data_IF_959169601573
#
_entry.id   IF_959169601573
#
_cell.length_a   1.000
_cell.length_b   1.000
_cell.length_c   1.000
_cell.angle_alpha   90.00
_cell.angle_beta   90.00
_cell.angle_gamma   90.00
#
_symmetry.space_group_name_H-M   'P 1'
#
loop_
_entity.id
_entity.type
_entity.pdbx_description
1 polymer ?
#
# COMPACT_ATOMS: atom_id res chain seq x y z
N UNK A 1 -16.91 53.40 -42.08
CA UNK A 1 -15.97 52.41 -42.06
C UNK A 1 -14.96 52.17 -40.70
N UNK A 2 -14.58 53.81 -40.22
CA UNK A 2 -14.33 53.88 -38.46
C UNK A 2 -14.92 53.15 -37.56
N UNK A 3 -16.51 53.04 -37.09
CA UNK A 3 -17.33 52.42 -36.79
C UNK A 3 -17.06 50.44 -36.48
N UNK A 4 -16.89 50.12 -37.73
CA UNK A 4 -16.70 48.93 -38.06
C UNK A 4 -15.21 48.60 -38.03
N UNK A 5 -14.05 49.40 -38.08
CA UNK A 5 -12.27 49.08 -37.22
C UNK A 5 -12.62 49.13 -35.99
N UNK A 6 -13.53 50.25 -34.86
CA UNK A 6 -13.67 50.43 -33.92
C UNK A 6 -14.50 48.98 -33.03
N UNK A 7 -15.31 48.38 -33.60
CA UNK A 7 -16.01 47.05 -33.20
C UNK A 7 -14.73 46.15 -33.33
N UNK A 8 -14.37 46.02 -34.32
CA UNK A 8 -12.96 44.54 -34.37
C UNK A 8 -11.91 45.24 -33.32
N UNK A 9 -11.87 46.15 -33.27
CA UNK A 9 -10.93 46.18 -32.18
C UNK A 9 -11.44 45.93 -30.46
N UNK A 10 -12.45 46.48 -30.25
CA UNK A 10 -13.38 45.98 -28.91
C UNK A 10 -13.52 44.65 -28.96
N UNK A 11 -13.66 44.11 -30.01
CA UNK A 11 -13.43 42.06 -30.06
C UNK A 11 -12.50 41.36 -30.24
N UNK A 12 -11.46 42.35 -30.70
CA UNK A 12 -9.88 41.83 -30.26
C UNK A 12 -9.40 42.50 -28.74
N UNK A 13 -10.24 42.99 -28.40
CA UNK A 13 -9.47 44.06 -26.84
C UNK A 13 -10.50 43.14 -25.57
N UNK A 14 -11.22 42.56 -26.45
CA UNK A 14 -12.30 41.75 -24.97
C UNK A 14 -11.47 41.05 -24.42
N UNK A 15 -11.53 41.28 -23.06
CA UNK A 15 -10.18 40.15 -22.27
C UNK A 15 -10.76 38.79 -22.83
N UNK A 16 -9.80 38.14 -23.00
CA UNK A 16 -10.26 36.50 -23.08
C UNK A 16 -10.71 36.30 -21.40
N UNK A 17 -12.20 36.30 -21.19
CA UNK A 17 -13.28 36.20 -20.07
C UNK A 17 -12.56 34.77 -19.69
N UNK A 18 -11.27 34.80 -18.63
CA UNK A 18 -10.72 33.75 -18.45
C UNK A 18 -12.02 32.21 -18.52
N UNK A 19 -12.13 31.29 -19.21
CA UNK A 19 -13.01 30.33 -18.75
C UNK A 19 -12.30 30.09 -17.41
N UNK A 20 -12.89 30.33 -16.38
CA UNK A 20 -12.87 29.99 -15.33
C UNK A 20 -13.20 28.51 -14.91
N UNK A 21 -12.44 27.41 -14.91
CA UNK A 21 -12.88 26.26 -14.76
C UNK A 21 -13.30 25.86 -13.39
N UNK A 22 -14.69 25.29 -13.29
CA UNK A 22 -14.86 24.40 -12.44
C UNK A 22 -14.63 23.74 -11.72
N UNK A 23 -14.13 22.96 -10.36
CA UNK A 23 -13.33 21.84 -10.00
C UNK A 23 -14.87 20.77 -9.21
N UNK A 24 -14.57 19.75 -9.61
CA UNK A 24 -15.51 18.68 -9.01
C UNK A 24 -14.42 18.62 -7.86
N UNK A 25 -15.03 18.58 -6.66
CA UNK A 25 -14.42 18.55 -5.47
C UNK A 25 -15.17 17.57 -4.32
N UNK A 26 -14.34 15.92 -4.42
CA UNK A 26 -14.79 14.85 -3.84
C UNK A 26 -14.85 14.89 -2.32
N UNK A 27 -15.16 14.89 -1.40
CA UNK A 27 -15.21 15.01 0.26
C UNK A 27 -14.87 13.59 0.71
N UNK A 28 -14.16 13.44 1.34
CA UNK A 28 -14.12 11.81 1.72
C UNK A 28 -13.46 11.74 3.64
N UNK A 29 -14.20 12.74 4.19
CA UNK A 29 -14.82 12.92 5.51
C UNK A 29 -16.06 11.98 6.07
N UNK A 30 -16.98 12.28 6.78
CA UNK A 30 -18.02 10.98 7.19
C UNK A 30 -19.33 11.53 6.39
N UNK A 31 -18.76 12.85 5.47
CA UNK A 31 -19.87 12.98 4.17
C UNK A 31 -20.37 11.84 2.80
N UNK A 32 -19.02 11.22 2.68
CA UNK A 32 -18.69 10.82 1.51
C UNK A 32 -19.56 9.30 1.90
N UNK A 33 -20.17 8.73 0.82
CA UNK A 33 -20.87 7.71 1.00
C UNK A 33 -20.25 6.53 0.29
N UNK A 34 -19.19 6.18 -0.58
CA UNK A 34 -18.24 5.82 -1.46
C UNK A 34 -16.49 5.69 -1.60
N UNK A 35 -16.50 5.97 0.24
CA UNK A 35 -14.97 6.21 -0.31
C UNK A 35 -14.03 5.20 -0.59
N UNK A 36 -14.50 3.80 -1.02
CA UNK A 36 -13.41 3.26 -1.76
C UNK A 36 -13.72 3.20 -3.07
N UNK A 37 -14.72 3.50 -3.55
CA UNK A 37 -15.17 3.79 -4.81
C UNK A 37 -14.62 5.26 -5.27
N UNK A 38 -14.37 6.00 -4.87
CA UNK A 38 -13.56 7.57 -5.06
C UNK A 38 -12.01 6.92 -4.77
N UNK A 39 -11.34 6.30 -4.40
CA UNK A 39 -9.77 6.03 -4.07
C UNK A 39 -9.63 4.94 -6.15
N UNK A 40 -11.25 4.07 -6.31
CA UNK A 40 -11.24 3.43 -7.46
C UNK A 40 -11.58 4.79 -8.83
N UNK A 41 -12.25 6.12 -8.65
CA UNK A 41 -12.56 7.12 -9.70
C UNK A 41 -10.73 7.90 -9.88
N UNK A 42 -10.61 7.75 -8.60
CA UNK A 42 -9.37 8.14 -8.89
C UNK A 42 -8.16 7.43 -9.49
N UNK A 43 -8.12 6.43 -9.53
CA UNK A 43 -7.34 5.53 -10.52
C UNK A 43 -7.80 5.71 -11.93
N UNK A 44 -9.32 5.74 -11.97
CA UNK A 44 -9.70 5.74 -13.55
C UNK A 44 -8.86 7.17 -14.18
N UNK A 45 -9.56 7.91 -13.62
CA UNK A 45 -9.52 9.39 -13.70
C UNK A 45 -7.84 9.47 -14.68
N UNK A 46 -7.21 8.88 -13.35
CA UNK A 46 -5.50 9.10 -13.99
C UNK A 46 -5.02 8.39 -15.28
N UNK A 47 -6.09 7.08 -15.43
CA UNK A 47 -5.96 6.32 -16.64
C UNK A 47 -6.33 6.94 -18.40
N UNK A 48 -7.08 7.86 -17.68
CA UNK A 48 -7.49 9.41 -18.75
C UNK A 48 -6.66 10.61 -18.55
N UNK A 49 -5.48 10.35 -18.14
CA UNK A 49 -4.77 11.73 -17.78
C UNK A 49 -5.41 12.72 -17.24
N UNK A 50 -6.57 12.56 -16.59
CA UNK A 50 -6.96 13.44 -15.62
C UNK A 50 -6.51 13.39 -14.17
N UNK A 51 -5.53 15.05 -14.31
CA UNK A 51 -4.47 15.02 -12.83
C UNK A 51 -5.80 14.96 -11.63
N UNK A 52 -5.82 14.84 -10.39
CA UNK A 52 -6.18 14.85 -9.27
C UNK A 52 -5.45 15.49 -8.21
N UNK A 53 -5.57 16.57 -7.62
CA UNK A 53 -5.29 16.87 -6.50
C UNK A 53 -5.66 16.09 -5.15
N UNK A 54 -4.92 15.71 -4.53
CA UNK A 54 -4.99 15.01 -3.53
C UNK A 54 -4.60 16.23 -2.24
N UNK A 55 -5.57 15.94 -1.16
CA UNK A 55 -5.80 17.12 -0.39
C UNK A 55 -5.85 16.84 1.17
N UNK A 56 -4.39 16.44 1.54
CA UNK A 56 -4.21 15.63 2.29
C UNK A 56 -4.98 16.38 3.89
N UNK A 57 -5.31 15.62 4.93
CA UNK A 57 -5.69 15.87 5.89
C UNK A 57 -6.98 17.15 6.08
N UNK A 58 -7.07 17.52 4.70
CA UNK A 58 -8.45 18.33 4.39
C UNK A 58 -9.57 17.21 4.41
N UNK A 59 -10.61 17.60 5.27
CA UNK A 59 -11.92 16.52 4.93
C UNK A 59 -11.99 15.53 4.50
N UNK A 60 -10.83 14.76 5.57
CA UNK A 60 -10.39 13.23 5.30
C UNK A 60 -9.40 12.61 4.13
N UNK A 61 -8.79 13.67 3.50
CA UNK A 61 -8.21 13.64 2.73
C UNK A 61 -8.59 13.27 1.28
N UNK A 62 -9.72 14.47 1.11
CA UNK A 62 -10.43 14.80 -0.04
C UNK A 62 -9.60 14.94 -1.24
N UNK A 63 -10.78 15.15 -2.61
CA UNK A 63 -9.31 14.54 -3.74
C UNK A 63 -10.13 16.28 -5.07
N UNK A 64 -9.67 17.12 -5.68
CA UNK A 64 -10.14 17.47 -6.33
C UNK A 64 -9.48 17.65 -7.88
N UNK A 65 -10.39 17.81 -8.87
CA UNK A 65 -9.92 17.99 -9.89
C UNK A 65 -10.45 19.01 -11.23
N UNK A 66 -9.80 19.42 -11.92
CA UNK A 66 -10.94 20.45 -13.23
C UNK A 66 -12.36 19.44 -13.92
N UNK A 67 -13.41 20.32 -13.71
CA UNK A 67 -14.94 19.58 -13.89
C UNK A 67 -14.69 19.36 -15.17
N UNK A 68 -15.30 17.67 -15.90
CA UNK A 68 -15.45 17.05 -16.42
C UNK A 68 -16.82 16.46 -16.53
N UNK A 69 -17.78 16.60 -18.23
CA UNK A 69 -19.01 16.00 -17.53
C UNK A 69 -18.44 14.36 -17.65
N UNK A 70 -17.81 14.03 -18.06
CA UNK A 70 -17.37 12.30 -18.28
C UNK A 70 -16.98 11.75 -16.62
N UNK A 71 -16.24 12.92 -16.14
CA UNK A 71 -16.10 12.37 -14.43
C UNK A 71 -16.90 12.84 -13.59
N UNK A 72 -18.08 13.57 -13.94
CA UNK A 72 -19.73 13.68 -13.14
C UNK A 72 -20.46 12.47 -13.63
N UNK A 73 -20.33 11.87 -15.01
CA UNK A 73 -21.66 10.79 -14.58
C UNK A 73 -20.93 9.49 -14.22
N UNK A 74 -19.26 9.36 -14.40
CA UNK A 74 -18.49 8.05 -13.31
C UNK A 74 -18.79 8.18 -12.23
N UNK A 75 -19.05 9.42 -11.57
CA UNK A 75 -18.87 9.87 -9.98
C UNK A 75 -20.56 9.24 -9.42
N UNK A 76 -21.36 10.20 -10.80
CA UNK A 76 -22.50 9.68 -10.07
C UNK A 76 -23.08 8.09 -10.34
N UNK A 77 -22.24 7.10 -11.38
CA UNK A 77 -23.16 5.78 -11.88
C UNK A 77 -22.45 5.10 -10.29
N UNK A 78 -21.27 5.74 -9.79
CA UNK A 78 -20.22 4.49 -8.92
C UNK A 78 -21.14 5.24 -7.48
N UNK A 79 -21.61 6.35 -7.56
CA UNK A 79 -22.51 6.67 -6.12
C UNK A 79 -21.39 7.18 -5.31
N UNK A 80 -20.62 7.86 -5.71
CA UNK A 80 -19.29 8.79 -4.95
C UNK A 80 -20.06 10.57 -4.89
N UNK A 81 -20.36 10.79 -3.30
CA UNK A 81 -20.41 12.27 -3.12
C UNK A 81 -19.50 12.86 -3.46
N UNK A 82 -20.02 14.16 -4.60
CA UNK A 82 -18.83 14.91 -4.87
C UNK A 82 -19.85 16.69 -5.22
N UNK A 83 -19.03 17.53 -5.00
CA UNK A 83 -19.98 18.71 -5.28
C UNK A 83 -19.13 19.52 -6.55
N UNK A 84 -19.85 20.16 -7.62
CA UNK A 84 -19.18 21.04 -8.61
C UNK A 84 -18.99 22.55 -7.56
N UNK A 85 -17.02 23.22 -7.78
CA UNK A 85 -17.08 24.32 -6.96
C UNK A 85 -16.39 25.17 -8.11
N UNK A 86 -16.91 26.63 -7.90
CA UNK A 86 -16.10 27.41 -8.25
C UNK A 86 -14.69 27.42 -8.68
N UNK A 87 -13.84 28.21 -9.38
CA UNK A 87 -12.18 28.52 -8.86
C UNK A 87 -11.81 28.84 -7.59
N UNK A 88 -12.66 29.93 -7.62
CA UNK A 88 -12.55 30.86 -6.28
C UNK A 88 -12.66 30.11 -5.09
N UNK A 89 -13.62 29.30 -4.52
CA UNK A 89 -13.82 28.35 -3.66
C UNK A 89 -12.39 27.67 -3.64
N UNK A 90 -12.21 26.79 -4.78
CA UNK A 90 -10.81 25.80 -5.08
C UNK A 90 -9.90 26.60 -4.35
N UNK A 91 -9.67 27.61 -4.83
CA UNK A 91 -8.40 29.00 -4.32
C UNK A 91 -8.60 29.17 -3.32
N UNK A 92 -9.50 29.22 -2.49
CA UNK A 92 -9.74 29.13 -0.95
C UNK A 92 -9.63 27.80 0.04
N UNK A 93 -9.78 26.69 -0.40
CA UNK A 93 -9.35 25.77 0.21
C UNK A 93 -7.81 25.63 -0.08
N UNK A 94 -7.04 26.03 -1.40
CA UNK A 94 -5.77 25.53 -1.40
C UNK A 94 -4.89 26.42 -0.46
N UNK A 95 -5.41 27.98 -0.14
CA UNK A 95 -5.14 29.01 0.74
C UNK A 95 -5.36 28.23 2.36
N UNK A 96 -6.42 27.61 2.40
CA UNK A 96 -6.22 27.24 4.14
C UNK A 96 -5.50 25.77 3.95
N UNK A 97 -5.01 25.03 3.08
CA UNK A 97 -4.07 24.08 3.25
C UNK A 97 -3.37 24.38 3.38
N UNK A 98 -2.90 26.06 2.62
CA UNK A 98 -1.21 26.21 2.34
C UNK A 98 -0.86 27.12 3.94
N UNK A 99 -1.77 27.10 4.83
CA UNK A 99 -1.61 27.36 6.22
C UNK A 99 -0.30 26.73 6.99
N UNK A 100 0.40 27.36 7.56
CA UNK A 100 1.76 26.55 7.89
C UNK A 100 1.22 25.82 9.51
N UNK A 101 -0.06 26.30 9.66
CA UNK A 101 -0.36 25.75 11.20
C UNK A 101 -1.09 24.53 10.99
N UNK A 102 -2.11 24.26 9.82
CA UNK A 102 -2.92 23.64 9.53
C UNK A 102 -2.67 22.12 9.40
N UNK A 103 -1.49 21.82 9.36
CA UNK A 103 -0.91 20.16 9.05
C UNK A 103 -2.05 19.54 7.98
N UNK A 104 -2.01 20.33 7.03
CA UNK A 104 -2.51 19.81 5.62
C UNK A 104 -1.17 20.25 3.99
N UNK A 105 -1.63 19.44 3.46
CA UNK A 105 -0.88 19.62 1.89
C UNK A 105 -1.74 19.33 0.48
N UNK A 106 -1.30 19.54 -0.19
CA UNK A 106 -1.66 19.07 -1.47
C UNK A 106 -0.77 18.58 -2.54
N UNK A 107 -1.01 17.01 -2.68
CA UNK A 107 -0.13 16.28 -3.60
C UNK A 107 -0.75 15.68 -4.97
N UNK A 108 -0.31 16.69 -6.00
CA UNK A 108 -0.52 16.52 -7.22
C UNK A 108 -0.61 14.52 -7.08
N UNK A 109 -1.53 14.05 -8.28
CA UNK A 109 -1.66 12.96 -9.06
C UNK A 109 -1.56 12.85 -10.15
N UNK A 110 -0.54 12.39 -11.33
CA UNK A 110 -0.31 12.41 -12.19
C UNK A 110 -0.23 11.22 -13.41
N UNK A 111 0.19 9.87 -12.29
CA UNK A 111 0.32 8.69 -13.39
C UNK A 111 -0.75 7.45 -12.44
N UNK A 112 -0.55 6.82 -13.29
CA UNK A 112 -1.27 5.18 -12.97
C UNK A 112 -0.42 4.62 -12.06
N UNK A 113 -0.26 3.98 -11.34
CA UNK A 113 0.76 3.02 -10.95
C UNK A 113 0.38 1.51 -11.77
N UNK A 114 0.99 0.61 -11.78
CA UNK A 114 0.66 -1.02 -12.26
C UNK A 114 0.95 -1.79 -10.62
N UNK A 115 0.06 -2.48 -10.30
CA UNK A 115 0.02 -2.94 -8.88
C UNK A 115 0.32 -4.27 -9.25
N UNK A 116 1.12 -5.16 -8.30
CA UNK A 116 1.23 -6.43 -8.07
C UNK A 116 0.72 -6.54 -6.34
N UNK A 117 0.25 -7.70 -5.96
CA UNK A 117 -0.36 -8.19 -4.71
C UNK A 117 0.43 -9.33 -4.59
N UNK A 118 1.23 -9.90 -3.70
CA UNK A 118 2.00 -10.66 -3.35
C UNK A 118 1.19 -11.48 -2.67
N UNK A 119 0.29 -12.50 -3.21
CA UNK A 119 -1.01 -13.36 -2.02
C UNK A 119 -0.76 -14.79 -3.18
N UNK A 120 -0.75 -15.93 -2.10
CA UNK A 120 -1.09 -17.21 -2.71
C UNK A 120 -2.27 -17.52 -3.09
N UNK A 121 -2.12 -18.40 -4.13
CA UNK A 121 -2.80 -18.49 -6.01
C UNK A 121 -3.97 -19.76 -4.95
N UNK A 122 -4.25 -20.16 -3.86
CA UNK A 122 -5.12 -21.29 -3.56
C UNK A 122 -6.10 -20.30 -2.33
N UNK A 123 -7.22 -21.03 -2.06
CA UNK A 123 -8.26 -20.51 -1.21
C UNK A 123 -7.76 -20.76 0.69
N UNK A 124 -7.43 -19.62 1.05
CA UNK A 124 -7.13 -19.23 2.21
C UNK A 124 -8.57 -18.80 3.51
N UNK A 125 -8.25 -19.60 4.48
CA UNK A 125 -9.63 -19.85 5.27
C UNK A 125 -9.84 -18.40 5.56
N UNK A 126 -9.53 -17.24 5.48
CA UNK A 126 -9.22 -15.70 5.30
C UNK A 126 -9.21 -15.16 4.37
N UNK A 127 -10.18 -14.00 3.89
CA UNK A 127 -10.37 -13.41 3.42
C UNK A 127 -8.92 -12.05 3.05
N UNK A 128 -8.59 -12.28 1.53
CA UNK A 128 -7.34 -11.00 1.73
C UNK A 128 -7.84 -9.75 1.29
N UNK A 129 -7.78 -8.81 2.35
CA UNK A 129 -8.42 -7.31 2.53
C UNK A 129 -8.12 -6.61 1.61
N UNK A 130 -6.87 -6.63 1.26
CA UNK A 130 -6.20 -6.01 0.04
C UNK A 130 -6.89 -6.12 -1.62
N UNK A 131 -6.85 -7.51 -1.66
CA UNK A 131 -7.41 -7.80 -2.50
C UNK A 131 -8.99 -7.71 -3.35
N UNK A 132 -9.71 -7.76 -2.08
CA UNK A 132 -11.28 -7.35 -1.80
C UNK A 132 -11.56 -5.81 -1.78
N UNK A 133 -10.54 -4.88 -1.30
CA UNK A 133 -10.47 -3.46 -1.75
C UNK A 133 -10.13 -3.08 -2.85
N UNK A 134 -8.93 -3.43 -3.32
CA UNK A 134 -8.70 -2.99 -4.58
C UNK A 134 -9.43 -3.80 -5.64
N UNK A 135 -10.50 -4.92 -5.79
CA UNK A 135 -11.63 -5.68 -6.64
C UNK A 135 -12.73 -4.47 -6.72
N UNK A 136 -13.26 -4.17 -5.01
CA UNK A 136 -14.12 -3.43 -4.62
C UNK A 136 -13.98 -1.81 -5.56
N UNK A 137 -12.98 -1.78 -5.21
CA UNK A 137 -12.96 0.21 -5.69
C UNK A 137 -12.46 0.08 -7.17
N UNK A 138 -12.59 -1.25 -7.95
CA UNK A 138 -12.23 -1.56 -9.51
C UNK A 138 -10.74 -0.93 -9.86
N UNK A 139 -9.88 -1.09 -8.54
CA UNK A 139 -8.18 -0.76 -8.81
C UNK A 139 -7.65 -2.07 -9.50
N UNK A 140 -7.08 -2.27 -11.08
CA UNK A 140 -6.49 -3.56 -11.56
C UNK A 140 -5.51 -3.85 -10.86
N UNK A 141 -5.13 -4.99 -10.58
CA UNK A 141 -3.94 -5.41 -10.00
C UNK A 141 -3.40 -7.03 -10.09
N UNK A 142 -2.37 -7.09 -10.52
CA UNK A 142 -1.40 -8.66 -10.66
C UNK A 142 -2.00 -9.19 -9.14
N UNK A 143 -1.76 -10.55 -9.18
CA UNK A 143 -1.28 -11.44 -8.35
C UNK A 143 -0.17 -12.49 -8.41
N UNK A 144 0.74 -11.84 -7.84
CA UNK A 144 2.07 -12.69 -7.72
C UNK A 144 2.52 -13.42 -6.65
N UNK A 145 3.40 -14.65 -6.47
CA UNK A 145 3.71 -15.22 -5.65
C UNK A 145 5.45 -15.12 -5.04
N UNK A 146 5.44 -16.53 -4.78
CA UNK A 146 7.27 -17.00 -4.61
C UNK A 146 7.93 -16.98 -6.37
N UNK A 147 7.17 -18.08 -6.70
CA UNK A 147 8.00 -18.29 -8.12
C UNK A 147 7.67 -17.01 -8.90
N UNK A 148 7.18 -16.04 -9.08
CA UNK A 148 7.08 -14.91 -10.05
C UNK A 148 7.59 -13.66 -9.45
N UNK A 149 8.35 -13.82 -8.13
CA UNK A 149 9.22 -13.29 -7.43
C UNK A 149 10.55 -13.75 -7.33
N UNK A 150 11.09 -14.85 -7.19
CA UNK A 150 12.24 -15.35 -7.67
C UNK A 150 12.65 -15.40 -9.18
N UNK A 151 11.91 -15.38 -10.46
CA UNK A 151 11.69 -15.55 -11.36
C UNK A 151 11.99 -13.79 -11.96
N UNK A 152 11.94 -13.25 -11.22
CA UNK A 152 12.46 -11.50 -11.17
C UNK A 152 11.65 -10.47 -12.36
N UNK A 153 10.10 -11.02 -11.70
CA UNK A 153 9.11 -10.42 -12.90
C UNK A 153 8.87 -8.90 -11.70
N UNK A 154 9.30 -8.47 -10.72
CA UNK A 154 9.12 -7.37 -9.86
C UNK A 154 9.16 -5.83 -10.53
N UNK A 155 10.15 -6.01 -11.51
CA UNK A 155 10.61 -4.55 -12.41
C UNK A 155 9.46 -4.16 -13.01
N UNK A 156 8.03 -4.90 -13.39
CA UNK A 156 7.34 -4.59 -14.47
C UNK A 156 6.25 -3.52 -13.71
N UNK A 157 5.93 -4.02 -12.32
CA UNK A 157 5.30 -2.41 -11.51
C UNK A 157 6.06 -1.42 -10.44
N UNK A 158 5.17 -0.57 -10.54
CA UNK A 158 5.50 0.26 -9.68
C UNK A 158 5.37 0.02 -8.22
N UNK A 159 4.16 -0.91 -7.59
CA UNK A 159 3.69 -0.94 -6.51
C UNK A 159 3.59 -2.48 -6.22
N UNK A 160 4.39 -2.89 -4.63
CA UNK A 160 4.21 -4.36 -4.28
C UNK A 160 2.96 -4.32 -2.85
N UNK A 161 2.54 -4.96 -2.80
CA UNK A 161 1.41 -5.12 -1.76
C UNK A 161 1.79 -6.16 -0.93
N UNK A 162 1.81 -6.56 0.23
CA UNK A 162 2.53 -7.37 0.99
C UNK A 162 1.46 -7.33 2.33
N UNK A 163 0.87 -8.60 2.22
CA UNK A 163 -0.31 -8.34 3.84
C UNK A 163 -0.15 -10.00 4.04
N UNK A 164 0.54 -10.38 5.32
CA UNK A 164 0.11 -11.99 6.10
C UNK A 164 1.40 -12.42 5.61
N UNK A 165 2.18 -12.09 5.07
CA UNK A 165 3.64 -12.63 4.97
C UNK A 165 4.34 -13.07 6.08
N UNK A 166 5.24 -14.59 6.12
CA UNK A 166 6.24 -14.29 6.30
C UNK A 166 7.33 -14.76 6.29
N UNK A 167 8.17 -14.10 6.21
CA UNK A 167 9.64 -14.43 5.44
C UNK A 167 10.50 -14.91 6.32
N UNK A 168 10.54 -15.36 7.39
CA UNK A 168 11.30 -16.23 8.10
C UNK A 168 11.42 -17.30 8.11
N UNK A 169 9.98 -17.75 7.39
CA UNK A 169 10.06 -19.60 7.01
C UNK A 169 8.75 -20.07 8.14
N UNK A 170 8.80 -19.67 9.47
CA UNK A 170 8.11 -20.41 10.32
C UNK A 170 6.70 -20.30 10.12
N UNK A 171 6.19 -20.28 8.50
CA UNK A 171 4.57 -20.74 8.49
C UNK A 171 3.51 -19.84 8.82
N UNK A 172 3.85 -18.35 9.08
CA UNK A 172 2.85 -17.71 9.87
C UNK A 172 2.78 -18.02 11.70
N UNK A 173 3.74 -18.57 12.16
CA UNK A 173 3.80 -18.90 13.75
C UNK A 173 2.58 -19.52 13.87
N UNK A 174 1.68 -20.53 12.68
CA UNK A 174 0.44 -21.25 13.11
C UNK A 174 0.66 -22.56 13.53
N UNK A 175 1.72 -22.60 14.06
CA UNK A 175 2.08 -24.44 14.39
C UNK A 175 1.07 -24.19 15.68
N UNK A 176 1.05 -23.68 16.85
CA UNK A 176 1.00 -23.68 17.99
C UNK A 176 -0.46 -24.14 17.92
N UNK A 177 -1.36 -23.13 17.15
CA UNK A 177 -3.07 -23.21 17.13
C UNK A 177 -3.57 -24.23 16.12
N UNK A 178 -2.81 -24.60 15.32
CA UNK A 178 -3.11 -24.88 13.88
C UNK A 178 -2.24 -26.31 13.17
N UNK A 179 -1.33 -26.82 13.79
CA UNK A 179 -0.65 -27.79 13.27
C UNK A 179 -1.33 -29.04 13.07
N UNK A 180 -2.52 -29.46 13.52
CA UNK A 180 -3.42 -30.44 13.13
C UNK A 180 -4.48 -30.21 12.47
N UNK A 181 -4.43 -28.86 11.94
CA UNK A 181 -5.73 -28.20 11.09
C UNK A 181 -4.98 -28.51 9.50
N UNK A 182 -5.99 -29.23 8.55
CA UNK A 182 -5.83 -29.53 7.13
C UNK A 182 -5.15 -28.63 6.58
N UNK A 183 -5.63 -26.84 6.85
CA UNK A 183 -5.44 -25.91 5.74
C UNK A 183 -3.98 -25.43 6.25
N UNK A 184 -3.19 -25.82 7.33
CA UNK A 184 -1.69 -25.74 7.73
C UNK A 184 -0.66 -26.67 6.97
N UNK A 185 -1.55 -28.04 7.46
CA UNK A 185 -0.67 -28.73 6.72
C UNK A 185 0.10 -28.36 5.01
N UNK A 186 -1.30 -28.27 4.77
CA UNK A 186 -1.63 -27.81 2.96
C UNK A 186 -0.80 -26.62 2.79
N UNK A 187 -1.09 -25.55 4.03
CA UNK A 187 0.19 -24.54 3.28
C UNK A 187 1.50 -24.83 3.53
N UNK A 188 1.95 -25.75 4.70
CA UNK A 188 3.30 -26.16 4.59
C UNK A 188 3.99 -26.75 3.62
N UNK A 189 2.88 -28.38 2.78
CA UNK A 189 3.62 -28.69 2.11
C UNK A 189 3.77 -27.35 0.71
N UNK A 190 2.77 -26.75 0.47
CA UNK A 190 2.55 -26.11 -0.63
C UNK A 190 3.92 -25.60 -0.64
N UNK A 191 4.34 -24.88 0.51
CA UNK A 191 5.74 -23.95 0.45
C UNK A 191 7.06 -24.86 0.42
N UNK A 192 6.75 -25.86 1.17
CA UNK A 192 7.91 -26.88 0.94
C UNK A 192 8.11 -27.22 -0.47
N UNK A 193 6.91 -27.75 -1.74
CA UNK A 193 6.79 -27.80 -2.93
C UNK A 193 7.88 -26.85 -3.69
N UNK A 194 7.48 -25.51 -2.84
CA UNK A 194 7.84 -23.86 -3.59
C UNK A 194 9.77 -24.10 -3.32
N UNK A 195 9.88 -23.88 -2.43
CA UNK A 195 11.21 -24.32 -1.96
C UNK A 195 11.76 -24.98 -3.08
N UNK A 196 11.29 -26.69 -2.89
CA UNK A 196 11.85 -27.56 -3.54
C UNK A 196 12.15 -27.13 -5.33
N UNK A 197 10.63 -26.59 -5.64
CA UNK A 197 10.70 -26.42 -7.35
C UNK A 197 11.32 -25.09 -7.51
N UNK A 198 11.91 -24.26 -6.89
CA UNK A 198 12.85 -22.87 -7.04
C UNK A 198 14.24 -23.03 -6.61
N UNK A 199 14.52 -24.67 -6.60
CA UNK A 199 15.75 -25.25 -6.01
C UNK A 199 16.41 -25.10 -4.79
N UNK A 200 15.29 -24.41 -3.84
CA UNK A 200 15.71 -23.83 -2.37
C UNK A 200 15.43 -25.83 -1.30
N UNK A 201 16.62 -25.82 -0.71
CA UNK A 201 16.31 -26.76 0.90
C UNK A 201 15.75 -26.29 1.81
N UNK A 202 15.60 -25.21 2.33
CA UNK A 202 14.23 -24.49 3.04
C UNK A 202 13.72 -23.89 2.64
N UNK A 203 12.62 -23.81 3.23
CA UNK A 203 11.41 -22.54 3.02
C UNK A 203 12.17 -21.05 3.48
N UNK A 204 12.76 -20.83 4.50
CA UNK A 204 13.67 -20.22 5.07
C UNK A 204 14.47 -19.27 4.37
N UNK A 205 15.21 -20.29 3.60
CA UNK A 205 15.87 -19.89 2.65
C UNK A 205 15.59 -19.56 0.98
N UNK A 206 14.10 -19.76 0.96
CA UNK A 206 13.70 -19.35 -0.07
C UNK A 206 13.02 -17.82 0.13
N UNK A 207 12.51 -18.04 1.47
CA UNK A 207 11.78 -16.55 1.67
C UNK A 207 12.62 -15.58 1.91
N UNK A 208 14.06 -15.93 2.21
CA UNK A 208 15.06 -15.05 2.54
C UNK A 208 15.59 -14.50 1.25
N UNK A 209 15.60 -15.07 0.13
CA UNK A 209 15.90 -14.77 -1.45
C UNK A 209 14.82 -14.18 -1.99
N UNK A 210 13.92 -13.90 -1.76
CA UNK A 210 12.37 -12.98 -2.24
C UNK A 210 12.57 -12.07 -1.50
N UNK A 211 12.88 -11.49 0.15
CA UNK A 211 13.08 -10.58 0.87
C UNK A 211 14.41 -9.80 -0.36
N UNK A 212 14.98 -10.12 -0.31
CA UNK A 212 16.46 -9.98 -1.15
C UNK A 212 15.79 -9.43 -2.75
N UNK A 213 14.70 -10.15 -3.42
CA UNK A 213 14.26 -9.58 -4.55
C UNK A 213 13.42 -8.49 -4.71
N UNK A 214 12.62 -8.61 -3.35
CA UNK A 214 11.79 -6.81 -2.90
C UNK A 214 12.85 -6.08 -2.62
N UNK A 215 13.78 -5.80 -1.91
CA UNK A 215 14.99 -4.91 -1.49
C UNK A 215 15.42 -4.19 -2.98
N UNK A 216 15.58 -5.49 -4.01
CA UNK A 216 16.38 -4.90 -4.89
C UNK A 216 15.18 -4.39 -5.87
N UNK A 217 13.99 -4.36 -5.82
CA UNK A 217 13.21 -3.66 -6.79
C UNK A 217 12.49 -2.24 -5.65
N UNK A 218 12.64 -2.45 -4.52
CA UNK A 218 12.91 -1.54 -3.28
C UNK A 218 13.82 -0.42 -4.17
N UNK A 219 15.19 -0.73 -4.25
CA UNK A 219 16.47 -0.13 -4.87
C UNK A 219 16.64 0.66 -6.20
N UNK A 220 15.55 -0.05 -6.99
CA UNK A 220 14.82 0.25 -8.17
C UNK A 220 14.04 0.67 -8.44
N UNK A 221 13.66 1.32 -7.47
CA UNK A 221 12.76 3.30 -7.48
C UNK A 221 11.14 2.54 -6.97
N UNK A 222 10.53 0.94 -6.60
CA UNK A 222 9.24 0.38 -6.44
C UNK A 222 9.36 0.47 -4.59
N UNK A 223 7.82 0.62 -4.95
CA UNK A 223 7.12 1.19 -4.06
C UNK A 223 6.79 -0.09 -3.20
N UNK A 224 6.93 -0.41 -2.08
CA UNK A 224 6.50 -1.81 -1.21
C UNK A 224 5.69 -1.38 0.15
N UNK A 225 4.34 -1.80 -0.17
CA UNK A 225 3.46 -1.91 1.19
C UNK A 225 3.43 -2.87 2.26
N UNK A 226 3.82 -3.02 3.16
CA UNK A 226 3.67 -3.87 3.68
C UNK A 226 2.76 -3.76 5.27
N UNK A 227 2.07 -4.40 5.65
CA UNK A 227 0.98 -5.04 6.29
C UNK A 227 1.57 -6.11 7.96
N UNK A 228 1.02 -6.13 8.77
CA UNK A 228 0.79 -7.32 9.63
C UNK A 228 2.33 -7.92 9.79
N UNK A 229 2.08 -8.94 9.59
CA UNK A 229 3.49 -9.79 10.04
C UNK A 229 4.51 -9.53 8.53
N UNK A 230 4.01 -9.20 7.73
CA UNK A 230 4.99 -8.98 6.59
C UNK A 230 6.10 -7.80 6.79
N UNK A 231 5.32 -6.74 7.84
CA UNK A 231 6.25 -5.60 8.18
C UNK A 231 7.50 -6.37 9.16
N UNK A 232 7.24 -7.14 9.92
CA UNK A 232 8.35 -7.23 11.01
C UNK A 232 9.34 -7.93 10.34
N UNK A 233 8.38 -9.77 9.57
CA UNK A 233 9.08 -10.64 9.04
C UNK A 233 10.20 -10.34 8.42
N UNK A 234 10.20 -9.32 7.17
CA UNK A 234 10.41 -8.84 6.28
C UNK A 234 12.13 -8.35 6.22
N UNK A 235 12.04 -7.58 7.53
CA UNK A 235 13.13 -7.11 7.79
C UNK A 235 14.34 -8.21 8.86
N UNK A 236 13.43 -9.20 9.97
CA UNK A 236 14.15 -9.77 10.01
C UNK A 236 14.69 -11.22 9.57
N UNK A 237 13.81 -10.98 7.59
CA UNK A 237 14.56 -11.86 6.88
C UNK A 237 15.91 -11.41 6.19
N UNK A 238 15.76 -10.55 5.97
CA UNK A 238 17.18 -8.99 5.62
C UNK A 238 18.21 -9.71 6.74
N UNK A 239 17.71 -9.24 7.88
CA UNK A 239 18.97 -9.23 9.13
C UNK A 239 19.33 -10.39 9.42
N UNK A 240 18.60 -11.65 8.96
CA UNK A 240 18.79 -13.29 9.25
C UNK A 240 19.75 -13.65 8.23
N UNK A 241 19.79 -13.34 6.78
CA UNK A 241 20.07 -13.59 5.73
C UNK A 241 21.44 -14.42 6.10
N UNK A 242 21.45 -15.82 5.66
CA UNK A 242 22.24 -16.76 5.87
C UNK A 242 22.49 -17.72 7.46
N UNK A 243 21.52 -16.85 8.33
CA UNK A 243 21.29 -17.41 9.65
C UNK A 243 20.18 -18.56 9.86
N UNK A 244 20.18 -19.60 10.77
CA UNK A 244 19.21 -20.53 10.84
C UNK A 244 18.13 -19.85 12.05
N UNK A 245 17.35 -19.60 11.80
CA UNK A 245 16.08 -18.76 13.11
C UNK A 245 14.80 -19.76 13.02
N UNK A 246 14.53 -20.70 12.01
CA UNK A 246 13.53 -21.14 12.60
C UNK A 246 13.42 -22.67 13.18
N UNK A 247 12.57 -22.98 14.41
CA UNK A 247 12.28 -23.53 15.31
C UNK A 247 12.11 -25.28 14.17
N UNK A 248 12.86 -26.28 15.31
CA UNK A 248 12.96 -27.29 14.72
C UNK A 248 11.71 -28.26 14.50
N UNK A 249 10.19 -27.58 14.73
CA UNK A 249 9.14 -28.40 14.50
C UNK A 249 8.88 -27.49 13.15
N UNK A 250 9.33 -26.34 12.42
CA UNK A 250 9.27 -26.14 11.18
C UNK A 250 9.57 -26.85 9.83
N UNK A 251 10.95 -26.85 10.61
CA UNK A 251 12.59 -27.56 9.20
C UNK A 251 13.28 -28.66 9.67
N UNK A 252 12.73 -29.11 10.86
CA UNK A 252 13.12 -30.24 11.85
C UNK A 252 15.18 -30.28 12.27
N UNK A 253 15.47 -29.75 12.07
CA UNK A 253 16.50 -29.01 12.85
C UNK A 253 16.81 -28.04 13.98
N UNK A 254 17.10 -28.00 15.10
CA UNK A 254 17.88 -27.10 15.77
C UNK A 254 18.05 -25.75 15.20
N UNK A 255 17.31 -24.49 15.35
CA UNK A 255 17.98 -22.56 14.97
C UNK A 255 19.06 -22.64 15.58
N UNK A 256 19.73 -21.72 15.03
CA UNK A 256 20.95 -21.63 15.95
C UNK A 256 21.17 -20.67 17.39
N UNK A 257 21.77 -21.33 18.27
CA UNK A 257 21.48 -20.86 19.41
C UNK A 257 21.98 -19.32 19.80
N UNK A 258 23.16 -18.96 18.60
CA UNK A 258 23.30 -17.72 18.67
C UNK A 258 22.91 -16.57 17.49
N UNK A 259 21.92 -17.46 17.04
CA UNK A 259 21.08 -16.27 15.77
C UNK A 259 20.76 -14.16 16.36
N UNK A 260 20.50 -14.29 17.15
CA UNK A 260 20.38 -13.35 17.98
C UNK A 260 21.05 -12.48 17.50
N UNK A 261 22.22 -12.86 18.37
CA UNK A 261 23.73 -12.25 18.23
C UNK A 261 24.52 -12.09 16.77
N UNK A 262 24.19 -12.97 15.37
CA UNK A 262 24.72 -12.60 14.21
C UNK A 262 23.76 -11.38 13.47
N UNK A 263 22.61 -11.35 13.87
CA UNK A 263 21.90 -10.59 12.98
C UNK A 263 22.80 -9.31 12.31
N UNK A 264 22.95 -9.18 11.30
CA UNK A 264 22.81 -7.82 10.52
C UNK A 264 22.30 -6.73 10.28
N UNK A 265 22.08 -5.63 10.98
CA UNK A 265 20.90 -4.80 10.73
C UNK A 265 21.28 -3.59 9.63
N UNK A 266 22.58 -3.41 9.27
CA UNK A 266 22.66 -2.92 8.00
C UNK A 266 22.40 -3.37 6.61
N UNK A 267 21.47 -4.63 6.92
CA UNK A 267 20.48 -4.99 5.69
C UNK A 267 19.43 -4.67 5.81
N UNK A 268 18.59 -4.18 6.79
CA UNK A 268 17.16 -4.14 6.99
C UNK A 268 17.06 -2.28 6.19
N UNK A 269 15.19 -2.19 6.22
CA UNK A 269 15.24 -1.22 5.58
C UNK A 269 14.39 -0.43 6.75
N UNK A 270 13.56 -0.64 7.60
CA UNK A 270 12.75 0.27 8.75
C UNK A 270 13.13 0.03 10.06
N UNK A 271 13.42 -1.20 10.01
CA UNK A 271 13.57 -1.82 11.44
C UNK A 271 14.82 -2.14 12.13
N UNK A 272 15.51 -1.82 12.96
CA UNK A 272 17.35 -2.08 13.65
C UNK A 272 16.88 -2.71 14.98
N UNK A 273 17.91 -3.58 15.81
CA UNK A 273 17.91 -3.80 16.79
C UNK A 273 16.50 -4.23 17.47
N UNK A 274 16.05 -5.33 16.88
CA UNK A 274 15.16 -5.75 17.42
C UNK A 274 15.12 -7.53 18.11
N UNK A 275 14.47 -8.01 18.86
CA UNK A 275 15.03 -8.55 19.71
C UNK A 275 13.81 -9.97 19.24
N UNK A 276 14.40 -11.25 19.03
CA UNK A 276 13.75 -12.29 18.06
C UNK A 276 13.00 -13.10 19.40
N UNK A 277 11.74 -13.38 18.75
CA UNK A 277 11.39 -14.27 19.65
C UNK A 277 11.20 -15.96 19.06
N UNK A 278 11.93 -16.39 19.96
CA UNK A 278 12.32 -17.89 19.77
C UNK A 278 11.12 -18.78 19.82
N UNK A 279 10.42 -18.81 20.62
CA UNK A 279 9.27 -19.43 21.43
C UNK A 279 8.14 -19.21 20.47
N UNK A 280 8.14 -20.81 19.65
CA UNK A 280 7.39 -21.35 18.31
C UNK A 280 5.74 -21.47 18.79
N UNK A 281 5.89 -21.38 20.07
CA UNK A 281 4.04 -20.84 20.61
C UNK A 281 3.67 -19.48 20.94
N UNK A 282 4.49 -18.41 20.49
CA UNK A 282 4.09 -16.78 20.46
C UNK A 282 4.15 -16.97 18.79
N UNK A 283 3.13 -15.94 18.57
CA UNK A 283 2.82 -15.09 17.13
C UNK A 283 3.78 -14.53 16.90
N UNK A 284 4.56 -14.07 17.44
CA UNK A 284 5.10 -12.59 17.68
C UNK A 284 6.27 -13.20 17.13
N UNK A 285 6.95 -12.56 15.92
CA UNK A 285 8.34 -12.72 15.71
C UNK A 285 9.88 -12.36 16.20
N UNK A 286 9.08 -10.95 16.57
CA UNK A 286 10.23 -9.87 17.70
C UNK A 286 9.71 -9.21 18.29
N UNK A 287 10.07 -8.19 19.15
CA UNK A 287 9.41 -7.21 19.74
C UNK A 287 9.71 -5.23 18.73
N UNK A 288 9.38 -5.99 17.51
CA UNK A 288 8.84 -4.86 16.77
C UNK A 288 7.74 -4.72 16.50
N UNK A 289 6.60 -5.27 16.43
CA UNK A 289 5.30 -5.38 16.87
C UNK A 289 4.79 -5.22 18.34
N UNK A 290 3.58 -4.39 18.30
CA UNK A 290 3.23 -4.02 19.48
C UNK A 290 2.08 -4.72 20.20
N UNK A 291 1.92 -5.46 21.08
CA UNK A 291 0.38 -5.50 21.80
C UNK A 291 -1.00 -4.66 22.17
N UNK A 292 -2.17 -5.08 21.88
CA UNK A 292 -2.90 -4.27 22.42
C UNK A 292 -3.32 -3.44 23.74
N UNK A 293 -2.82 -4.48 24.72
CA UNK A 293 -2.31 -4.22 26.04
C UNK A 293 -1.25 -2.89 26.05
N UNK A 294 0.00 -2.91 25.37
CA UNK A 294 0.79 -2.06 25.41
C UNK A 294 1.23 -0.09 25.40
N UNK A 295 0.36 -0.04 23.97
CA UNK A 295 0.05 1.34 24.14
C UNK A 295 -1.02 1.44 24.67
N UNK A 296 -2.53 1.01 25.07
CA UNK A 296 -3.60 1.96 25.35
C UNK A 296 -4.18 2.99 24.62
N UNK A 297 -3.61 1.98 22.97
CA UNK A 297 -4.43 2.46 21.67
C UNK A 297 -6.01 2.62 21.42
N UNK A 298 -6.10 3.63 21.19
CA UNK A 298 -8.16 3.39 21.08
C UNK A 298 -8.58 4.52 19.73
N UNK A 299 -9.34 3.96 19.19
CA UNK A 299 -9.96 4.95 17.95
C UNK A 299 -10.07 6.41 18.71
N UNK A 300 -9.95 6.69 19.48
CA UNK A 300 -10.07 8.20 20.14
C UNK A 300 -9.17 8.48 20.25
N UNK A 301 -7.75 7.86 20.30
CA UNK A 301 -6.77 8.51 20.58
C UNK A 301 -5.17 8.38 19.47
N UNK A 302 -5.79 7.63 17.89
CA UNK A 302 -5.09 7.16 17.47
C UNK A 302 -5.05 8.29 15.62
N UNK A 303 -5.17 9.66 16.67
CA UNK A 303 -4.87 10.74 15.35
C UNK A 303 -3.39 10.55 14.46
N UNK A 304 -3.06 10.52 13.79
CA UNK A 304 -1.63 10.77 12.73
C UNK A 304 -1.47 12.45 12.73
N UNK A 305 0.02 12.69 12.70
CA UNK A 305 0.18 13.98 12.24
C UNK A 305 1.30 13.76 10.90
N UNK A 306 0.99 14.82 10.21
CA UNK A 306 2.16 14.65 9.16
C UNK A 306 3.36 15.66 9.31
N UNK A 307 3.28 16.41 9.79
CA UNK A 307 4.32 17.08 10.29
C UNK A 307 4.06 17.61 12.02
N UNK A 308 5.49 17.54 12.43
CA UNK A 308 5.83 17.38 13.29
C UNK A 308 6.74 18.59 14.21
#
# INVERSE_FOLDING_TARGET
MLLKRLALLFALLAPALGAHANHIFIPMDNSQKECLKAYGLCYWALSKQIEIDWLLNYKGGSFACEAQPALENELNVRGITFQTISEAQYTSILQQIADPSANMDVMKLEKVPKIAVYTPKGKQPWDDAVTMVLTYAEIPYDKIYDDEVLSGVLPKYDWLHLHHEDFTGEYGKFYASYRYAPWYQQQVREAEAAAKRNNFKKVSTMKAAEAVKMQEFIAGGGFMFAMCSATDSYDIALAGLGIDMAAEMYDGDPADPAAQSKLNFNRTLAFQNFQLRTNPFEYEYSNIDMQPGERGLYEQNDYFQLFT
#
